data_IF_215312430862
#
_entry.id   IF_215312430862
#
_cell.length_a   1.000
_cell.length_b   1.000
_cell.length_c   1.000
_cell.angle_alpha   90.00
_cell.angle_beta   90.00
_cell.angle_gamma   90.00
#
_symmetry.space_group_name_H-M   'P 1'
#
loop_
_entity.id
_entity.type
_entity.pdbx_description
1 polymer ?
#
# COMPACT_ATOMS: atom_id res chain seq x y z
N UNK A 1 8.64 2.73 -5.19
CA UNK A 1 9.25 3.96 -5.35
C UNK A 1 8.12 5.10 -5.90
N UNK A 2 8.41 6.06 -5.32
CA UNK A 2 7.17 7.31 -5.57
C UNK A 2 7.70 7.86 -6.35
N UNK A 3 6.70 7.85 -7.94
CA UNK A 3 7.08 8.97 -8.70
C UNK A 3 6.54 10.27 -8.53
N UNK A 4 5.62 10.27 -8.35
CA UNK A 4 3.94 11.05 -7.62
C UNK A 4 3.73 10.92 -6.38
N UNK A 5 3.95 11.53 -5.41
CA UNK A 5 3.06 11.62 -4.20
C UNK A 5 2.46 13.28 -3.74
N UNK A 6 1.23 12.49 -2.70
CA UNK A 6 0.62 14.40 -2.39
C UNK A 6 2.03 14.79 -1.60
N UNK A 7 2.16 15.89 -1.44
CA UNK A 7 2.94 16.82 -0.57
C UNK A 7 2.59 16.85 1.10
N UNK A 8 1.38 17.29 0.96
CA UNK A 8 0.97 17.35 2.81
C UNK A 8 -0.06 16.15 3.22
N UNK A 9 0.25 15.38 3.98
CA UNK A 9 -0.61 14.40 4.56
C UNK A 9 -2.13 14.16 4.91
N UNK A 10 -2.52 15.47 4.91
CA UNK A 10 -4.05 15.47 4.79
C UNK A 10 -4.33 15.71 3.69
N UNK A 11 -4.16 15.66 2.82
CA UNK A 11 -4.27 14.94 1.13
C UNK A 11 -4.36 13.79 0.92
N UNK A 12 -4.07 12.94 1.84
CA UNK A 12 -4.26 11.57 1.67
C UNK A 12 -3.11 10.55 0.41
N UNK A 13 -3.49 9.31 0.82
CA UNK A 13 -2.34 8.59 -0.43
C UNK A 13 -1.44 8.31 0.44
N UNK A 14 -1.37 8.37 1.96
CA UNK A 14 -0.48 7.27 2.69
C UNK A 14 -0.80 6.17 2.91
N UNK A 15 0.83 5.56 3.17
CA UNK A 15 0.13 3.99 3.19
C UNK A 15 -0.06 3.87 4.61
N UNK A 16 -1.45 2.93 4.60
CA UNK A 16 -1.86 2.57 6.14
C UNK A 16 -1.78 0.88 6.09
N UNK A 17 -1.38 0.75 6.92
CA UNK A 17 -0.93 -1.18 7.22
C UNK A 17 -0.87 -1.26 9.00
N UNK A 18 -0.82 -2.84 8.65
CA UNK A 18 -0.98 -3.43 9.96
C UNK A 18 -0.04 -4.86 9.50
N UNK A 19 0.70 -4.78 10.30
CA UNK A 19 1.91 -5.75 10.17
C UNK A 19 1.59 -7.22 10.58
N UNK A 20 1.49 -8.44 10.06
CA UNK A 20 1.15 -9.45 10.84
C UNK A 20 -0.01 -10.02 10.96
N UNK A 21 -0.63 -9.16 9.64
CA UNK A 21 -2.61 -8.72 10.14
C UNK A 21 -3.01 -10.41 9.83
N UNK A 22 -4.24 -10.53 10.49
CA UNK A 22 -5.09 -11.93 10.04
C UNK A 22 -5.52 -11.60 9.28
N UNK A 23 -6.17 -10.25 8.75
CA UNK A 23 -7.56 -10.22 8.04
C UNK A 23 -7.32 -8.70 7.18
N UNK A 24 -7.85 -8.04 7.04
CA UNK A 24 -7.85 -6.88 5.77
C UNK A 24 -8.86 -5.91 7.02
N UNK A 25 -9.90 -6.18 7.77
CA UNK A 25 -10.59 -5.50 8.40
C UNK A 25 -9.95 -5.42 9.37
N UNK A 26 -8.13 -5.38 9.99
CA UNK A 26 -8.02 -5.06 11.05
C UNK A 26 -7.00 -3.95 10.59
N UNK A 27 -7.08 -3.55 9.41
CA UNK A 27 -6.92 -1.75 8.77
C UNK A 27 -7.83 -0.95 9.40
N UNK A 28 -8.95 -1.06 10.10
CA UNK A 28 -9.96 -0.39 10.80
C UNK A 28 -10.41 -0.42 12.10
N UNK A 29 -8.82 -1.36 12.59
CA UNK A 29 -8.48 -0.93 14.08
C UNK A 29 -7.79 -0.08 14.30
N UNK A 30 -7.55 0.34 16.06
CA UNK A 30 -6.19 1.16 15.92
C UNK A 30 -5.29 0.60 16.05
N UNK A 31 -4.62 -0.63 15.48
CA UNK A 31 -3.55 -1.34 15.24
C UNK A 31 -2.82 -0.68 14.04
N UNK A 32 -3.95 0.01 13.08
CA UNK A 32 -3.21 0.32 11.82
C UNK A 32 -2.44 1.87 11.77
N UNK A 33 -1.18 1.44 11.20
CA UNK A 33 -0.07 2.32 11.46
C UNK A 33 -0.21 3.37 10.00
N UNK A 34 0.36 4.40 9.81
CA UNK A 34 0.28 5.35 8.92
C UNK A 34 1.75 5.70 8.42
N UNK A 35 2.12 5.64 6.96
CA UNK A 35 3.18 6.45 6.98
C UNK A 35 2.76 7.38 5.56
N UNK A 36 3.39 8.36 5.41
CA UNK A 36 3.38 9.24 4.47
C UNK A 36 5.34 9.16 3.69
N UNK A 37 5.05 9.65 2.48
CA UNK A 37 6.34 9.63 1.45
C UNK A 37 6.31 10.47 0.72
N UNK A 38 7.32 11.07 0.63
CA UNK A 38 7.76 12.20 -0.52
C UNK A 38 8.18 11.28 -2.05
N UNK A 39 7.89 11.91 -2.80
CA UNK A 39 8.91 11.69 -4.40
C UNK A 39 9.92 11.12 -4.27
N UNK A 40 10.27 10.09 -4.93
CA UNK A 40 11.55 9.60 -4.39
C UNK A 40 11.80 8.82 -3.58
N UNK A 41 11.17 8.32 -2.20
CA UNK A 41 10.85 7.74 -1.26
C UNK A 41 10.41 6.24 -1.75
N UNK A 42 10.89 4.93 -1.22
CA UNK A 42 11.03 3.61 -1.87
C UNK A 42 10.59 3.20 -0.02
N UNK A 43 9.99 2.18 0.18
CA UNK A 43 9.98 0.88 1.09
C UNK A 43 9.56 -0.21 0.64
N UNK A 44 10.02 -1.40 1.66
CA UNK A 44 9.85 -2.40 1.11
C UNK A 44 8.58 -3.10 2.30
N UNK A 45 7.96 -4.02 1.98
CA UNK A 45 6.95 -4.68 2.22
C UNK A 45 6.82 -5.86 2.58
N UNK A 46 6.46 -6.69 3.38
CA UNK A 46 6.20 -8.65 3.52
C UNK A 46 4.64 -8.10 3.11
N UNK A 47 4.27 -8.54 1.35
CA UNK A 47 2.79 -8.11 1.53
C UNK A 47 2.22 -9.33 1.40
N UNK A 48 2.59 -10.34 2.06
CA UNK A 48 1.73 -11.74 2.27
C UNK A 48 1.18 -11.68 3.45
N UNK A 49 2.08 -10.82 4.59
CA UNK A 49 1.43 -11.26 6.22
C UNK A 49 1.18 -9.74 6.91
N UNK A 50 1.26 -8.36 5.65
CA UNK A 50 1.08 -7.54 5.89
C UNK A 50 -0.43 -6.59 5.36
N UNK A 51 -1.47 -6.74 6.53
CA UNK A 51 -2.63 -5.58 5.49
C UNK A 51 -2.43 -4.45 5.33
N UNK A 52 -2.31 -4.19 4.51
CA UNK A 52 -2.45 -2.50 3.47
C UNK A 52 -3.07 -1.87 2.63
N UNK A 53 -3.21 -0.88 2.52
CA UNK A 53 -3.96 0.41 1.75
C UNK A 53 -3.27 1.25 1.42
N UNK A 54 -3.52 2.22 0.22
CA UNK A 54 -3.45 3.67 0.50
C UNK A 54 -4.68 4.55 0.71
N UNK A 55 -4.58 5.16 1.75
CA UNK A 55 -5.96 5.98 2.11
C UNK A 55 -6.14 7.16 0.53
N UNK A 56 -7.19 7.31 0.63
CA UNK A 56 -8.57 8.12 -0.10
C UNK A 56 -7.66 9.45 -0.01
N UNK A 57 -7.15 9.78 -1.65
CA UNK A 57 -6.83 11.09 -2.09
C UNK A 57 -8.37 12.12 -2.08
N UNK A 58 -7.73 13.20 -1.30
CA UNK A 58 -9.09 14.16 -0.75
C UNK A 58 -8.92 15.24 -1.48
N UNK A 59 -8.29 15.51 -2.67
CA UNK A 59 -8.30 16.87 -3.57
C UNK A 59 -7.65 16.52 -4.47
N UNK A 60 -8.68 17.38 -5.51
CA UNK A 60 -8.89 17.21 -7.14
C UNK A 60 -7.57 17.71 -7.26
N UNK A 61 -6.47 16.91 -8.54
CA UNK A 61 -5.21 17.40 -9.36
C UNK A 61 -4.40 16.81 -8.52
N UNK A 62 -4.17 15.85 -7.24
CA UNK A 62 -3.37 15.56 -6.37
C UNK A 62 -3.25 13.81 -7.13
N UNK A 63 -2.03 13.55 -7.09
CA UNK A 63 -1.67 12.48 -7.95
C UNK A 63 -0.68 11.35 -6.96
N UNK A 64 -0.67 10.00 -6.78
CA UNK A 64 0.24 9.25 -6.09
C UNK A 64 0.54 8.21 -7.42
N UNK A 65 1.51 8.08 -7.53
CA UNK A 65 2.00 7.58 -8.51
C UNK A 65 3.26 6.41 -7.67
N UNK A 66 3.35 5.14 -8.40
CA UNK A 66 4.41 4.21 -7.47
C UNK A 66 4.57 3.10 -8.59
N UNK A 67 6.09 2.73 -8.44
CA UNK A 67 6.96 1.76 -9.10
C UNK A 67 6.69 0.53 -7.97
N UNK A 68 6.23 -0.75 -8.39
CA UNK A 68 5.95 -1.87 -7.34
C UNK A 68 6.42 -2.85 -8.03
N UNK A 69 7.97 -3.22 -7.57
CA UNK A 69 8.21 -4.91 -7.49
C UNK A 69 8.08 -5.51 -6.29
N UNK A 70 7.35 -6.82 -6.79
CA UNK A 70 7.19 -8.01 -6.38
C UNK A 70 8.66 -8.53 -6.58
N UNK A 71 9.29 -9.33 -5.08
CA UNK A 71 10.10 -10.13 -5.16
C UNK A 71 9.33 -11.51 -4.35
N UNK A 72 9.81 -12.70 -4.94
CA UNK A 72 9.44 -13.96 -4.50
C UNK A 72 10.93 -14.87 -4.01
N UNK A 73 11.05 -15.60 -2.65
CA UNK A 73 12.12 -16.30 -2.46
C UNK A 73 11.83 -18.09 -3.57
N UNK A 74 13.07 -18.48 -3.84
CA UNK A 74 12.84 -19.86 -4.60
C UNK A 74 12.23 -20.55 -2.95
N UNK A 75 11.11 -21.28 -3.69
CA UNK A 75 10.72 -22.69 -3.14
C UNK A 75 9.54 -22.01 -2.14
N UNK A 76 9.22 -20.51 -2.16
CA UNK A 76 8.12 -20.10 -1.38
C UNK A 76 6.57 -20.17 -2.98
N UNK A 77 5.46 -21.07 -2.27
CA UNK A 77 4.68 -21.27 -2.82
C UNK A 77 3.64 -20.06 -3.54
N UNK A 78 3.68 -19.95 -4.45
CA UNK A 78 2.63 -18.47 -5.19
C UNK A 78 1.97 -18.19 -4.47
N UNK A 79 1.72 -16.99 -3.85
CA UNK A 79 0.27 -16.49 -3.23
C UNK A 79 -0.26 -16.37 -4.46
N UNK A 80 -1.06 -16.48 -4.66
CA UNK A 80 -2.55 -16.59 -5.34
C UNK A 80 -3.47 -15.42 -5.17
N UNK A 81 -2.77 -13.81 -4.60
CA UNK A 81 -3.73 -13.37 -4.42
C UNK A 81 -5.16 -12.43 -5.97
N UNK A 82 -6.33 -13.06 -5.67
CA UNK A 82 -7.08 -12.15 -6.58
C UNK A 82 -6.62 -10.82 -6.92
N UNK A 83 -6.19 -10.56 -7.99
CA UNK A 83 -5.02 -9.43 -8.15
C UNK A 83 -5.88 -8.38 -8.77
N UNK A 84 -5.38 -7.43 -9.34
CA UNK A 84 -5.41 -6.65 -9.75
C UNK A 84 -6.85 -6.48 -11.47
N UNK A 85 -6.75 -8.14 -11.15
CA UNK A 85 -7.62 -8.36 -12.21
C UNK A 85 -9.27 -7.81 -11.65
N UNK A 86 -9.51 -7.88 -10.35
CA UNK A 86 -10.84 -7.26 -9.95
C UNK A 86 -11.25 -5.74 -9.51
N UNK A 87 -10.30 -5.16 -10.15
CA UNK A 87 -10.47 -3.94 -10.79
C UNK A 87 -10.93 -3.54 -12.10
N UNK A 88 -10.82 -4.28 -12.85
CA UNK A 88 -11.17 -3.96 -14.88
C UNK A 88 -11.96 -4.79 -14.37
N UNK A 89 -13.28 -5.43 -13.78
CA UNK A 89 -14.76 -5.72 -13.80
C UNK A 89 -15.79 -4.48 -14.31
#
# INVERSE_FOLDING_TARGET
>A
MFTEAPGPPHDGGLLEYVPRAAGLDQLDTSLARRAHHAPGDAYLLRSDTTAHRATPLRRPGVRRVVLNFAYTTPGRRTATTPSAALLYD
#
